data_IF_610530781215
#
_entry.id   IF_610530781215
#
_cell.length_a   1.000
_cell.length_b   1.000
_cell.length_c   1.000
_cell.angle_alpha   90.00
_cell.angle_beta   90.00
_cell.angle_gamma   90.00
#
_symmetry.space_group_name_H-M   'P 1'
#
loop_
_entity.id
_entity.type
_entity.pdbx_description
1 polymer ?
#
# COMPACT_ATOMS: atom_id res chain seq x y z
N UNK A 1 2.31 -1.37 22.97
CA UNK A 1 2.32 -1.01 21.59
C UNK A 1 2.36 -2.15 21.00
N UNK A 2 1.34 -2.03 20.35
CA UNK A 2 1.88 -3.21 18.88
C UNK A 2 2.02 -2.49 17.60
N UNK A 3 3.06 -3.43 16.65
CA UNK A 3 3.38 -2.84 15.29
C UNK A 3 2.00 -2.41 14.54
N UNK A 4 0.64 -3.14 14.69
CA UNK A 4 -0.66 -2.80 14.15
C UNK A 4 -0.94 -1.22 14.35
N UNK A 5 -0.66 -0.91 15.90
CA UNK A 5 -0.83 0.35 16.56
C UNK A 5 -0.08 1.11 15.83
N UNK A 6 0.71 1.22 15.93
CA UNK A 6 1.90 2.18 15.70
C UNK A 6 1.75 2.57 14.03
N UNK A 7 1.44 1.75 13.10
CA UNK A 7 0.98 1.75 11.79
C UNK A 7 -0.14 2.61 11.70
N UNK A 8 -1.42 2.20 12.11
CA UNK A 8 -2.57 2.77 12.49
C UNK A 8 -2.24 4.39 12.80
N UNK A 9 -1.94 4.87 13.84
CA UNK A 9 -1.03 6.03 14.05
C UNK A 9 -0.15 6.72 12.79
N UNK A 10 0.46 5.74 11.93
CA UNK A 10 1.16 6.80 10.93
C UNK A 10 0.25 6.85 9.72
N UNK A 11 -0.49 5.67 9.63
CA UNK A 11 -1.61 5.87 8.54
C UNK A 11 -1.92 7.05 8.67
N UNK A 12 -3.28 7.74 9.80
CA UNK A 12 -3.82 8.05 10.43
C UNK A 12 -3.04 9.58 9.97
N UNK A 13 -1.66 9.92 9.97
CA UNK A 13 -1.42 11.17 9.78
C UNK A 13 -0.91 11.75 8.49
N UNK A 14 -0.58 10.21 7.69
CA UNK A 14 -0.83 10.14 6.17
C UNK A 14 -2.22 10.65 5.22
N UNK A 15 -3.26 10.23 5.89
CA UNK A 15 -4.55 10.48 5.34
C UNK A 15 -4.51 12.46 5.66
N UNK A 16 -3.94 12.71 6.56
CA UNK A 16 -4.53 13.88 6.28
C UNK A 16 -3.01 14.42 5.99
N UNK A 17 -2.27 14.04 5.64
CA UNK A 17 -0.71 15.16 4.79
C UNK A 17 -1.69 15.69 3.74
N UNK A 18 -0.92 16.89 3.52
CA UNK A 18 -0.64 17.92 2.66
C UNK A 18 0.16 18.52 2.24
N UNK A 19 1.61 17.83 2.71
CA UNK A 19 3.18 18.55 2.22
C UNK A 19 3.59 18.80 0.99
N UNK A 20 2.49 18.15 0.09
CA UNK A 20 3.27 18.19 -1.09
C UNK A 20 1.97 18.22 -2.21
N UNK A 21 2.57 19.09 -3.37
CA UNK A 21 1.32 18.97 -4.87
C UNK A 21 0.58 17.60 -5.01
N UNK A 22 1.15 17.11 -4.39
CA UNK A 22 0.28 14.97 -4.87
C UNK A 22 -1.04 14.86 -3.95
N UNK A 23 -0.74 15.65 -2.76
CA UNK A 23 -2.28 15.64 -1.93
C UNK A 23 -3.17 16.45 -2.71
N UNK A 24 -2.99 17.29 -3.52
CA UNK A 24 -4.08 18.07 -4.88
C UNK A 24 -4.67 17.21 -5.64
N UNK A 25 -4.26 16.23 -6.29
CA UNK A 25 -4.61 15.54 -7.26
C UNK A 25 -4.85 14.03 -6.99
N UNK A 26 -4.56 13.43 -5.60
CA UNK A 26 -4.78 11.90 -5.33
C UNK A 26 -6.15 12.19 -4.92
N UNK A 27 -7.20 10.78 -5.32
CA UNK A 27 -8.22 10.87 -4.92
C UNK A 27 -8.31 9.98 -3.38
N UNK A 28 -7.17 9.10 -2.85
CA UNK A 28 -6.96 8.58 -1.87
C UNK A 28 -5.28 8.22 -1.78
N UNK A 29 -5.22 8.15 -0.18
CA UNK A 29 -3.39 7.90 -0.09
C UNK A 29 -3.86 6.41 0.21
N UNK A 30 -2.84 5.73 -0.45
CA UNK A 30 -2.36 4.45 -0.87
C UNK A 30 -1.24 4.33 0.49
N UNK A 31 -1.44 3.67 1.21
CA UNK A 31 -0.51 3.67 2.63
C UNK A 31 0.08 2.18 2.44
N UNK A 32 -0.93 1.57 2.26
CA UNK A 32 -0.42 -0.10 2.67
C UNK A 32 -1.52 -1.46 2.62
N UNK A 33 -0.77 -2.45 1.97
CA UNK A 33 -1.65 -3.40 2.05
C UNK A 33 -1.16 -4.57 2.77
N UNK A 34 -1.77 -5.75 3.15
CA UNK A 34 -1.48 -6.90 3.47
C UNK A 34 -1.28 -6.88 5.28
N UNK A 35 -0.77 -7.99 6.07
CA UNK A 35 -0.19 -8.06 7.34
C UNK A 35 0.79 -7.59 8.36
N UNK A 36 0.26 -6.47 8.76
CA UNK A 36 1.22 -5.71 9.82
C UNK A 36 1.99 -7.13 10.17
N UNK A 37 3.43 -6.34 10.50
CA UNK A 37 4.33 -7.71 11.34
C UNK A 37 4.69 -8.77 10.45
N UNK A 38 4.85 -8.59 8.97
CA UNK A 38 5.00 -9.85 8.31
C UNK A 38 6.78 -10.12 8.41
N UNK A 39 7.72 -11.11 7.52
CA UNK A 39 8.91 -11.11 7.34
C UNK A 39 8.72 -11.42 6.13
N UNK A 40 7.96 -10.63 5.45
CA UNK A 40 8.04 -10.31 3.64
C UNK A 40 7.55 -8.55 3.86
N UNK A 41 8.09 -7.90 3.45
CA UNK A 41 7.61 -6.67 3.23
C UNK A 41 8.70 -6.33 1.51
N UNK A 42 6.88 -5.67 0.77
CA UNK A 42 7.28 -5.49 -0.55
C UNK A 42 6.76 -4.19 -0.73
N UNK A 43 7.96 -3.65 -1.05
CA UNK A 43 7.89 -1.74 -1.80
C UNK A 43 7.97 -1.32 -2.55
N UNK A 44 7.37 -0.99 -3.38
CA UNK A 44 7.20 -0.46 -4.33
C UNK A 44 7.83 1.41 -4.83
N UNK A 45 7.07 1.80 -6.07
CA UNK A 45 7.44 3.12 -5.91
C UNK A 45 6.35 4.05 -5.45
N UNK A 46 5.00 3.92 -6.22
CA UNK A 46 3.91 4.89 -6.18
C UNK A 46 2.79 4.32 -6.68
N UNK A 47 1.58 4.62 -6.31
CA UNK A 47 0.43 4.01 -6.79
C UNK A 47 0.17 4.47 -8.13
N UNK A 48 -0.78 3.84 -8.39
CA UNK A 48 -0.91 4.21 -9.73
C UNK A 48 -3.01 4.56 -9.69
N UNK A 49 -3.30 4.88 -11.46
CA UNK A 49 -4.74 5.01 -11.41
C UNK A 49 -5.65 3.88 -10.14
N UNK A 50 -5.78 2.85 -10.60
CA UNK A 50 -6.28 2.29 -9.69
C UNK A 50 -5.88 2.28 -8.00
N UNK A 51 -5.04 1.81 -7.69
CA UNK A 51 -4.51 1.97 -6.68
C UNK A 51 -4.96 3.17 -5.63
N UNK A 52 -4.86 4.26 -6.84
CA UNK A 52 -5.46 5.85 -6.16
C UNK A 52 -7.00 5.51 -5.65
N UNK A 53 -7.48 5.42 -6.95
CA UNK A 53 -9.24 5.15 -6.89
C UNK A 53 -9.45 3.96 -5.71
N UNK A 54 -9.10 3.05 -5.74
CA UNK A 54 -9.29 2.02 -4.51
C UNK A 54 -8.45 2.02 -3.05
N UNK A 55 -7.24 2.97 -2.59
CA UNK A 55 -6.92 3.22 -1.73
C UNK A 55 -5.85 2.14 -1.16
N UNK A 56 -5.22 1.05 -1.89
CA UNK A 56 -4.69 0.16 -1.66
C UNK A 56 -3.68 -0.13 -2.85
N UNK A 57 -2.27 -0.68 -2.57
CA UNK A 57 -1.28 -0.87 -3.60
C UNK A 57 -1.43 -2.05 -4.09
N UNK A 58 -0.84 -1.89 -5.49
CA UNK A 58 -0.50 -3.28 -6.20
C UNK A 58 -2.55 -3.69 -6.77
N UNK A 59 -2.98 -3.15 -7.15
CA UNK A 59 -4.05 -3.46 -7.05
C UNK A 59 -4.67 -3.91 -8.82
N UNK A 60 -3.92 -2.97 -9.67
CA UNK A 60 -4.31 -3.22 -11.44
C UNK A 60 -3.52 -4.42 -11.82
N UNK A 61 -3.41 -4.76 -12.72
CA UNK A 61 -3.24 -5.59 -13.96
C UNK A 61 -1.62 -5.93 -12.98
N UNK A 62 -0.82 -5.38 -12.95
CA UNK A 62 0.50 -5.61 -12.44
C UNK A 62 0.55 -6.52 -10.85
N UNK A 63 -0.54 -5.62 -10.25
CA UNK A 63 -0.48 -6.26 -8.80
C UNK A 63 -1.26 -7.37 -8.73
N UNK A 64 -2.18 -7.99 -9.66
CA UNK A 64 -3.18 -8.98 -9.71
C UNK A 64 -2.15 -10.12 -10.50
N UNK A 65 -1.28 -10.01 -11.61
CA UNK A 65 -0.18 -10.66 -11.64
C UNK A 65 0.76 -11.50 -10.47
N UNK A 66 1.62 -10.37 -9.93
CA UNK A 66 2.40 -10.28 -8.52
C UNK A 66 1.16 -11.50 -7.43
N UNK A 67 0.27 -11.26 -7.51
CA UNK A 67 -0.84 -11.90 -6.25
C UNK A 67 -1.12 -13.31 -7.20
N UNK A 68 -0.76 -13.87 -8.36
CA UNK A 68 -0.93 -15.00 -8.72
C UNK A 68 0.67 -15.68 -8.82
N UNK A 69 1.72 -14.87 -8.78
CA UNK A 69 2.61 -15.95 -8.27
C UNK A 69 2.75 -15.77 -7.01
N UNK A 70 2.71 -15.29 -5.91
CA UNK A 70 2.78 -15.06 -4.02
C UNK A 70 1.84 -16.16 -4.16
N UNK A 71 0.65 -16.61 -4.73
CA UNK A 71 -0.29 -17.53 -4.22
C UNK A 71 0.57 -18.87 -4.73
N UNK A 72 1.68 -19.07 -6.20
CA UNK A 72 1.84 -20.12 -6.54
C UNK A 72 2.64 -20.36 -5.44
N UNK A 73 3.69 -19.65 -4.55
CA UNK A 73 4.40 -20.15 -3.52
C UNK A 73 3.87 -20.07 -2.13
N UNK A 74 2.90 -20.34 -2.34
CA UNK A 74 2.31 -20.05 -0.67
C UNK A 74 2.55 -18.92 0.02
N UNK A 75 2.33 -17.57 -0.26
CA UNK A 75 2.14 -16.17 -0.33
C UNK A 75 0.87 -15.65 -0.27
N UNK A 76 0.54 -14.40 0.55
CA UNK A 76 -0.71 -13.81 0.34
C UNK A 76 -0.74 -12.62 1.31
N UNK A 77 -0.95 -11.40 0.44
CA UNK A 77 -1.51 -10.10 1.16
C UNK A 77 -2.20 -10.26 2.27
N UNK A 78 -3.24 -11.46 2.78
CA UNK A 78 -3.71 -11.82 3.45
C UNK A 78 -3.37 -12.65 4.61
N UNK A 79 -2.68 -12.95 4.96
CA UNK A 79 -1.60 -13.68 5.32
C UNK A 79 -0.47 -14.11 5.78
N UNK A 80 0.42 -13.31 4.93
CA UNK A 80 2.05 -13.69 5.91
C UNK A 80 3.13 -12.25 4.94
N UNK A 81 2.29 -11.31 4.38
CA UNK A 81 3.00 -10.40 3.13
C UNK A 81 2.58 -9.32 3.70
N UNK A 82 3.29 -8.11 3.64
CA UNK A 82 3.05 -6.65 4.06
C UNK A 82 3.80 -5.97 2.40
N UNK A 83 2.78 -5.17 2.07
CA UNK A 83 3.23 -4.63 0.79
C UNK A 83 2.96 -3.05 1.15
N UNK A 84 3.38 -1.96 0.51
CA UNK A 84 3.67 -0.31 0.62
C UNK A 84 4.32 -0.26 -0.71
N UNK A 85 4.01 1.87 -0.90
CA UNK A 85 5.16 1.93 -1.80
C UNK A 85 5.42 3.18 -0.88
N UNK A 86 6.85 3.70 -1.45
CA UNK A 86 7.30 4.61 -1.03
C UNK A 86 6.96 6.04 -0.55
N UNK A 87 6.28 6.04 -2.16
CA UNK A 87 4.99 7.55 -1.87
C UNK A 87 3.69 7.45 -1.66
N UNK A 88 3.04 7.88 -1.05
CA UNK A 88 2.02 7.36 -0.50
C UNK A 88 0.67 8.17 -1.64
N UNK A 89 1.01 8.74 -2.14
CA UNK A 89 0.00 9.53 -3.01
C UNK A 89 0.25 9.23 -5.14
N UNK A 90 -1.15 9.08 -5.80
CA UNK A 90 -0.25 8.93 -6.90
C UNK A 90 0.45 10.36 -7.53
N UNK A 91 0.82 10.11 -8.63
CA UNK A 91 1.65 11.52 -9.25
C UNK A 91 1.13 11.59 -10.20
N UNK A 92 1.24 12.50 -11.07
CA UNK A 92 0.57 12.89 -12.40
C UNK A 92 0.89 11.93 -13.56
#
# INVERSE_FOLDING_TARGET
>A
MTTESDLEEVKQLCELCNNCSLAQSRTNIVFSDGVPNSKLMLIGEAPGYNEDKQGKPFVGKAGQLLDNIFESVGLSRKENIYICNTIKCRPP
#
